data_IF_237815561604
#
_entry.id   IF_237815561604
#
_cell.length_a   1.000
_cell.length_b   1.000
_cell.length_c   1.000
_cell.angle_alpha   90.00
_cell.angle_beta   90.00
_cell.angle_gamma   90.00
#
_symmetry.space_group_name_H-M   'P 1'
#
loop_
_entity.id
_entity.type
_entity.pdbx_description
1 polymer ?
#
# COMPACT_ATOMS: atom_id res chain seq x y z
N UNK A 1 -30.20 -3.25 6.75
CA UNK A 1 -30.42 -3.30 5.13
C UNK A 1 -28.86 -3.61 4.63
N UNK A 2 -28.29 -4.59 3.75
CA UNK A 2 -26.62 -4.69 3.55
C UNK A 2 -26.90 -3.99 2.10
N UNK A 3 -25.60 -3.04 1.97
CA UNK A 3 -25.18 -2.54 0.31
C UNK A 3 -23.75 -3.02 0.33
N UNK A 4 -23.84 -2.70 -1.34
CA UNK A 4 -22.20 -2.65 -2.08
C UNK A 4 -21.78 -1.86 -1.49
N UNK A 5 -20.28 -2.14 -1.37
CA UNK A 5 -19.58 -0.92 -0.90
C UNK A 5 -19.86 -0.53 0.29
N UNK A 6 -20.79 -0.77 1.47
CA UNK A 6 -20.48 -1.23 2.85
C UNK A 6 -19.61 -1.39 3.41
N UNK A 7 -19.36 -0.61 4.47
CA UNK A 7 -18.27 -0.75 5.63
C UNK A 7 -18.68 -1.11 6.56
N UNK A 8 -18.52 -2.70 7.37
CA UNK A 8 -18.48 -3.17 8.51
C UNK A 8 -17.94 -3.37 9.14
N UNK A 9 -17.55 -3.09 10.87
CA UNK A 9 -16.61 -3.22 11.67
C UNK A 9 -16.74 -4.51 12.76
N UNK A 10 -16.10 -5.64 12.60
CA UNK A 10 -16.43 -5.97 13.87
C UNK A 10 -16.37 -5.57 15.28
N UNK A 11 -16.93 -6.05 16.58
CA UNK A 11 -17.10 -5.49 18.27
C UNK A 11 -16.34 -5.80 18.47
N UNK A 12 -15.37 -7.45 18.42
CA UNK A 12 -14.59 -7.91 19.16
C UNK A 12 -13.34 -7.24 18.92
N UNK A 13 -12.74 -7.10 17.67
CA UNK A 13 -11.07 -6.57 17.34
C UNK A 13 -11.11 -5.64 16.54
N UNK A 14 -12.22 -4.89 16.44
CA UNK A 14 -12.42 -3.88 15.16
C UNK A 14 -12.06 -4.09 14.32
N UNK A 15 -12.00 -5.16 13.54
CA UNK A 15 -11.29 -5.15 12.25
C UNK A 15 -12.55 -4.69 11.10
N UNK A 16 -12.17 -4.42 9.97
CA UNK A 16 -13.10 -3.91 9.07
C UNK A 16 -12.84 -4.39 7.75
N UNK A 17 -14.38 -4.94 7.15
CA UNK A 17 -14.96 -5.42 5.85
C UNK A 17 -15.69 -4.68 5.27
N UNK A 18 -15.35 -5.09 4.09
CA UNK A 18 -16.41 -3.90 3.15
C UNK A 18 -17.13 -5.04 2.19
N UNK A 19 -18.13 -4.96 1.77
CA UNK A 19 -19.37 -5.07 0.70
C UNK A 19 -18.61 -5.06 -0.55
N UNK A 20 -18.35 -6.20 -1.13
CA UNK A 20 -17.88 -5.92 -2.70
C UNK A 20 -19.07 -6.72 -3.69
N UNK A 21 -19.52 -7.41 -3.23
CA UNK A 21 -20.39 -8.29 -4.26
C UNK A 21 -21.54 -8.82 -3.25
N UNK A 22 -22.93 -8.77 -3.92
CA UNK A 22 -24.03 -9.71 -3.28
C UNK A 22 -24.42 -10.35 -4.41
N UNK A 23 -24.90 -11.38 -3.99
CA UNK A 23 -25.18 -12.74 -4.75
C UNK A 23 -25.93 -13.43 -4.39
N UNK A 24 -26.99 -13.15 -3.88
CA UNK A 24 -27.92 -14.56 -2.84
C UNK A 24 -28.31 -15.76 -3.18
N UNK A 25 -27.70 -16.53 -2.04
CA UNK A 25 -27.89 -16.74 -0.87
C UNK A 25 -26.51 -15.81 0.34
N UNK A 26 -25.28 -15.43 -1.20
CA UNK A 26 -23.97 -15.13 -0.69
C UNK A 26 -23.54 -14.00 -0.83
N UNK A 27 -22.40 -13.45 -0.53
CA UNK A 27 -21.65 -12.04 -0.24
C UNK A 27 -20.34 -12.33 -0.14
N UNK A 28 -19.45 -11.20 -1.03
CA UNK A 28 -18.36 -11.42 -1.02
C UNK A 28 -18.12 -10.00 -0.11
N UNK A 29 -16.73 -10.49 0.56
CA UNK A 29 -16.53 -9.44 1.24
C UNK A 29 -15.19 -9.86 1.08
N UNK A 30 -14.49 -8.40 1.88
CA UNK A 30 -12.76 -7.53 1.65
C UNK A 30 -12.19 -6.96 3.06
N UNK A 31 -11.40 -7.95 3.78
CA UNK A 31 -10.55 -6.75 4.69
C UNK A 31 -10.23 -5.51 4.20
N UNK A 32 -10.37 -4.56 5.02
CA UNK A 32 -9.87 -3.56 4.12
C UNK A 32 -9.21 -2.56 5.19
N UNK A 33 -8.14 -3.37 5.90
CA UNK A 33 -7.28 -3.08 7.09
C UNK A 33 -5.82 -3.65 6.24
N UNK A 34 -5.82 -5.12 5.91
CA UNK A 34 -5.07 -5.65 5.73
C UNK A 34 -4.09 -5.16 4.51
N UNK A 35 -3.22 -5.56 4.23
CA UNK A 35 -2.15 -4.79 3.32
C UNK A 35 -2.59 -5.59 2.09
N UNK A 36 -3.06 -6.39 1.67
CA UNK A 36 -3.69 -7.33 0.13
C UNK A 36 -4.69 -7.82 0.88
N UNK A 37 -5.55 -8.14 0.16
CA UNK A 37 -7.18 -8.52 0.14
C UNK A 37 -7.71 -8.90 -1.06
N UNK A 38 -8.13 -10.14 -0.71
CA UNK A 38 -9.07 -10.85 -1.64
C UNK A 38 -10.20 -11.45 -1.61
N UNK A 39 -11.36 -10.87 -2.80
CA UNK A 39 -12.97 -11.44 -1.95
C UNK A 39 -12.74 -12.92 -1.69
N UNK A 40 -13.80 -12.95 -0.14
CA UNK A 40 -14.52 -13.85 0.28
C UNK A 40 -15.76 -14.17 0.67
N UNK A 41 -16.06 -15.51 0.27
CA UNK A 41 -17.40 -15.97 0.55
C UNK A 41 -17.81 -15.68 1.01
N UNK A 42 -19.15 -14.95 1.90
CA UNK A 42 -19.89 -15.40 3.41
C UNK A 42 -21.04 -15.69 2.81
N UNK A 43 -22.00 -15.82 3.64
CA UNK A 43 -23.28 -16.15 3.74
C UNK A 43 -23.99 -14.81 4.01
N UNK A 44 -25.14 -14.55 3.23
CA UNK A 44 -25.99 -13.46 3.37
C UNK A 44 -26.70 -13.11 4.79
N UNK A 45 -27.14 -14.46 5.16
CA UNK A 45 -27.81 -14.81 6.41
C UNK A 45 -26.57 -14.76 7.67
N UNK A 46 -25.61 -14.99 7.77
CA UNK A 46 -24.78 -15.10 8.88
C UNK A 46 -24.49 -13.87 9.25
N UNK A 47 -23.82 -12.83 7.98
CA UNK A 47 -24.12 -11.36 8.29
C UNK A 47 -24.62 -10.75 8.93
N UNK A 48 -25.82 -11.10 7.86
CA UNK A 48 -27.31 -10.10 8.56
C UNK A 48 -27.90 -10.59 10.41
N UNK A 49 -27.27 -11.40 10.58
CA UNK A 49 -27.31 -11.83 11.59
C UNK A 49 -26.74 -11.34 13.16
N UNK A 50 -25.02 -11.35 12.51
CA UNK A 50 -24.06 -10.63 12.76
C UNK A 50 -24.26 -9.24 13.62
N UNK A 51 -25.00 -8.40 12.27
CA UNK A 51 -25.31 -6.91 12.44
C UNK A 51 -26.69 -6.94 13.46
N UNK A 52 -27.75 -7.92 13.32
CA UNK A 52 -28.50 -7.65 14.10
C UNK A 52 -28.50 -7.73 15.80
N UNK A 53 -27.20 -8.40 15.84
CA UNK A 53 -26.50 -9.27 17.48
C UNK A 53 -25.88 -7.80 17.89
N UNK A 54 -25.36 -6.88 16.85
CA UNK A 54 -25.03 -5.96 17.10
C UNK A 54 -22.87 -6.20 17.16
N UNK A 55 -22.56 -7.87 16.53
CA UNK A 55 -21.37 -8.09 16.59
C UNK A 55 -20.43 -7.60 14.91
N UNK A 56 -21.51 -6.52 14.27
CA UNK A 56 -21.21 -6.14 13.08
C UNK A 56 -21.55 -5.20 13.28
N UNK A 57 -20.41 -3.81 13.10
CA UNK A 57 -21.43 -2.39 13.21
C UNK A 57 -20.86 -1.71 12.08
N UNK A 58 -21.94 -1.27 11.36
CA UNK A 58 -21.83 0.21 10.06
C UNK A 58 -21.19 1.18 10.32
N UNK A 59 -20.21 1.32 9.80
CA UNK A 59 -18.84 2.38 9.94
C UNK A 59 -19.16 3.46 8.73
N UNK A 60 -18.04 4.36 8.76
CA UNK A 60 -18.05 5.43 8.22
C UNK A 60 -17.29 4.95 7.51
N UNK A 61 -16.85 4.63 5.96
CA UNK A 61 -15.71 4.15 4.74
C UNK A 61 -14.74 5.19 4.95
N UNK A 62 -13.50 4.47 5.70
CA UNK A 62 -12.24 5.21 5.52
C UNK A 62 -11.77 5.81 3.98
N UNK A 63 -12.28 5.19 3.45
CA UNK A 63 -11.70 5.41 1.86
C UNK A 63 -12.81 6.61 1.20
N UNK A 64 -13.99 6.57 1.40
CA UNK A 64 -14.74 7.65 0.78
C UNK A 64 -14.24 8.88 0.78
N UNK A 65 -13.27 9.45 0.25
CA UNK A 65 -12.66 10.89 0.21
C UNK A 65 -12.72 11.23 -1.31
N UNK A 66 -13.40 12.14 -1.05
CA UNK A 66 -14.18 12.87 -2.61
C UNK A 66 -12.49 13.73 -2.83
N UNK A 67 -11.82 12.73 -4.06
CA UNK A 67 -10.31 13.69 -4.30
C UNK A 67 -10.74 14.18 -5.88
N UNK A 68 -10.28 15.74 -5.83
CA UNK A 68 -10.30 16.14 -7.03
C UNK A 68 -9.23 16.69 -7.80
N UNK A 69 -9.10 16.33 -9.20
CA UNK A 69 -7.97 16.26 -9.86
C UNK A 69 -6.92 17.46 -9.52
N UNK A 70 -7.24 18.42 -9.44
CA UNK A 70 -7.05 19.64 -8.85
C UNK A 70 -5.80 19.73 -7.83
N UNK A 71 -6.03 18.79 -6.92
CA UNK A 71 -5.73 18.42 -5.64
C UNK A 71 -4.67 17.19 -5.81
N UNK A 72 -4.44 16.89 -7.42
CA UNK A 72 -3.58 15.69 -7.69
C UNK A 72 -2.57 16.19 -8.49
N UNK A 73 -1.09 15.74 -7.92
CA UNK A 73 -0.34 15.64 -8.93
C UNK A 73 -0.06 15.08 -10.29
N UNK A 74 0.34 15.49 -11.47
CA UNK A 74 -0.01 14.79 -12.68
C UNK A 74 0.58 13.37 -12.81
N UNK A 75 1.53 13.56 -12.17
CA UNK A 75 2.41 12.24 -11.78
C UNK A 75 0.90 11.05 -10.91
N UNK A 76 0.20 11.18 -9.75
CA UNK A 76 -0.98 10.65 -9.48
C UNK A 76 -1.56 10.24 -10.65
N UNK A 77 -2.10 11.39 -11.29
CA UNK A 77 -3.47 11.20 -12.33
C UNK A 77 -2.91 10.21 -12.90
N UNK A 78 -1.81 10.27 -13.92
CA UNK A 78 -1.10 9.51 -15.12
C UNK A 78 -1.48 8.26 -14.38
N UNK A 79 -0.78 8.14 -12.93
CA UNK A 79 -0.46 6.29 -12.90
C UNK A 79 -2.29 5.84 -12.21
N UNK A 80 -2.70 7.06 -11.54
CA UNK A 80 -4.53 6.34 -11.39
C UNK A 80 -5.11 5.96 -12.95
N UNK A 81 -4.90 6.64 -14.16
CA UNK A 81 -5.10 6.57 -15.33
C UNK A 81 -5.02 5.22 -16.09
N UNK A 82 -3.26 5.04 -15.87
CA UNK A 82 -2.90 3.80 -16.52
C UNK A 82 -3.57 2.56 -15.29
N UNK A 83 -3.67 2.48 -14.56
CA UNK A 83 -3.88 1.51 -13.44
C UNK A 83 -5.36 1.14 -13.64
N UNK A 84 -6.15 2.09 -13.41
CA UNK A 84 -7.87 2.31 -13.87
C UNK A 84 -8.08 1.75 -15.22
N UNK A 85 -7.29 1.97 -16.37
CA UNK A 85 -7.30 1.09 -17.86
C UNK A 85 -7.32 -0.61 -17.66
N UNK A 86 -6.23 -0.90 -16.57
CA UNK A 86 -6.07 -2.01 -16.58
C UNK A 86 -6.91 -3.01 -16.03
N UNK A 87 -7.78 -2.30 -14.57
CA UNK A 87 -9.16 -2.74 -14.31
C UNK A 87 -10.31 -2.74 -15.12
N UNK A 88 -10.42 -1.63 -16.38
CA UNK A 88 -11.69 -1.55 -17.31
C UNK A 88 -11.65 -2.09 -17.96
N UNK A 89 -10.62 -2.48 -18.92
CA UNK A 89 -10.45 -3.28 -20.01
C UNK A 89 -10.25 -4.96 -19.73
N UNK A 90 -9.42 -5.45 -18.85
CA UNK A 90 -9.33 -6.29 -18.64
C UNK A 90 -9.83 -7.44 -17.07
N UNK A 91 -10.40 -6.78 -16.29
CA UNK A 91 -10.75 -7.45 -14.97
C UNK A 91 -12.61 -6.77 -15.17
N UNK A 92 -12.99 -5.99 -15.18
CA UNK A 92 -14.16 -6.05 -15.02
C UNK A 92 -15.60 -7.12 -15.59
N UNK A 93 -15.13 -7.15 -17.20
CA UNK A 93 -15.31 -8.00 -17.88
C UNK A 93 -15.45 -9.90 -17.23
N UNK A 94 -14.65 -9.87 -16.27
CA UNK A 94 -14.46 -11.28 -15.51
C UNK A 94 -14.32 -11.41 -14.12
N UNK A 95 -15.21 -9.87 -13.70
CA UNK A 95 -15.40 -9.98 -12.12
C UNK A 95 -16.37 -11.30 -11.24
N UNK A 96 -17.06 -11.77 -12.13
CA UNK A 96 -17.93 -12.94 -11.03
C UNK A 96 -16.51 -14.21 -11.41
N UNK A 97 -15.33 -14.21 -12.10
CA UNK A 97 -14.41 -15.60 -11.99
C UNK A 97 -13.29 -14.98 -11.01
N UNK A 98 -13.04 -13.34 -11.10
CA UNK A 98 -12.38 -13.08 -9.99
C UNK A 98 -12.84 -13.36 -8.46
N UNK A 99 -14.20 -12.98 -8.45
CA UNK A 99 -14.82 -13.02 -7.20
C UNK A 99 -14.60 -14.50 -6.51
N UNK A 100 -14.26 -15.46 -7.11
CA UNK A 100 -14.27 -17.10 -7.05
C UNK A 100 -12.98 -17.70 -6.55
N UNK A 101 -12.61 -18.02 -5.58
CA UNK A 101 -11.25 -18.65 -4.97
C UNK A 101 -10.37 -19.36 -5.73
N UNK A 102 -11.67 -20.57 -6.60
CA UNK A 102 -10.86 -21.35 -7.21
C UNK A 102 -10.52 -20.83 -9.22
N UNK A 103 -11.13 -19.85 -9.34
CA UNK A 103 -10.84 -19.64 -11.08
C UNK A 103 -10.15 -18.13 -10.94
N UNK A 104 -9.83 -17.22 -9.89
CA UNK A 104 -9.29 -16.13 -9.92
C UNK A 104 -8.21 -16.44 -9.89
N UNK A 105 -7.04 -17.22 -9.73
CA UNK A 105 -5.26 -17.30 -9.90
C UNK A 105 -5.56 -17.52 -11.00
N UNK A 106 -6.16 -18.58 -12.36
CA UNK A 106 -5.95 -18.70 -13.69
C UNK A 106 -6.10 -17.53 -13.93
N UNK A 107 -7.68 -16.94 -14.09
CA UNK A 107 -7.80 -15.65 -14.73
C UNK A 107 -7.04 -14.45 -14.13
N UNK A 108 -6.14 -14.33 -13.16
CA UNK A 108 -5.52 -13.15 -12.90
C UNK A 108 -3.58 -13.59 -13.80
N UNK A 109 -3.32 -14.70 -14.18
CA UNK A 109 -2.50 -15.06 -14.88
C UNK A 109 -2.69 -14.83 -16.13
N UNK A 110 -4.10 -15.09 -16.64
CA UNK A 110 -4.15 -14.94 -18.10
C UNK A 110 -4.35 -13.61 -18.31
N UNK A 111 -4.86 -12.35 -17.39
CA UNK A 111 -4.75 -10.88 -17.37
C UNK A 111 -3.23 -10.57 -17.36
N UNK A 112 -2.25 -11.58 -16.74
CA UNK A 112 -0.58 -10.73 -16.46
C UNK A 112 -0.23 -10.98 -17.22
N UNK A 113 -0.53 -12.25 -18.46
CA UNK A 113 0.03 -12.31 -19.75
C UNK A 113 -0.31 -11.38 -20.79
N UNK A 114 -1.57 -10.85 -20.88
CA UNK A 114 -2.43 -9.98 -22.04
C UNK A 114 -1.56 -8.46 -21.86
N UNK A 115 -1.41 -8.12 -20.09
CA UNK A 115 -1.01 -6.66 -19.93
C UNK A 115 0.10 -6.96 -20.08
N UNK A 116 1.33 -7.82 -20.39
CA UNK A 116 2.78 -7.65 -19.89
C UNK A 116 2.69 -7.23 -18.81
N UNK A 117 1.99 -7.51 -17.58
CA UNK A 117 2.43 -7.16 -15.78
C UNK A 117 2.81 -8.72 -15.11
N UNK A 118 3.28 -8.46 -14.03
CA UNK A 118 3.23 -9.32 -13.11
C UNK A 118 1.86 -9.71 -12.37
N UNK A 119 1.42 -11.05 -12.56
CA UNK A 119 0.47 -11.58 -11.81
C UNK A 119 0.31 -11.15 -10.46
N UNK A 120 1.41 -10.56 -9.96
CA UNK A 120 1.55 -9.63 -8.38
C UNK A 120 1.16 -8.26 -8.49
N UNK A 121 1.11 -7.59 -9.34
CA UNK A 121 1.00 -6.37 -9.95
C UNK A 121 -0.84 -6.36 -10.16
N UNK A 122 -0.82 -7.42 -10.94
CA UNK A 122 -2.65 -7.41 -11.25
C UNK A 122 -3.01 -7.64 -9.34
N UNK A 123 -3.19 -8.51 -8.82
CA UNK A 123 -3.38 -8.62 -7.52
C UNK A 123 -3.33 -7.08 -6.79
N UNK A 124 -2.14 -6.80 -6.58
CA UNK A 124 -2.33 -5.47 -5.96
C UNK A 124 -3.08 -4.13 -6.62
N UNK A 125 -4.00 -4.05 -7.86
CA UNK A 125 -4.64 -3.29 -8.50
C UNK A 125 -6.34 -3.91 -7.98
N UNK A 126 -6.50 -5.73 -8.13
CA UNK A 126 -7.49 -5.39 -7.69
C UNK A 126 -7.74 -5.19 -5.94
N UNK A 127 -7.13 -5.57 -5.34
CA UNK A 127 -6.72 -5.73 -4.40
C UNK A 127 -6.83 -4.39 -3.52
N UNK A 128 -7.00 -3.14 -3.83
CA UNK A 128 -6.90 -1.72 -4.12
C UNK A 128 -7.95 -1.47 -4.41
N UNK A 129 -8.59 -2.04 -5.59
CA UNK A 129 -9.71 -1.84 -6.06
C UNK A 129 -11.05 -1.91 -4.76
N UNK A 130 -11.16 -3.53 -4.57
CA UNK A 130 -12.28 -3.92 -3.75
C UNK A 130 -12.05 -3.26 -2.79
N UNK A 131 -10.68 -2.75 -2.00
CA UNK A 131 -10.18 -2.33 -0.29
C UNK A 131 -10.97 -0.52 -0.75
N UNK A 132 -10.74 0.25 -1.62
CA UNK A 132 -11.30 1.20 -1.41
C UNK A 132 -12.29 1.75 -2.47
N UNK A 133 -13.38 0.87 -2.32
CA UNK A 133 -14.80 1.27 -2.71
C UNK A 133 -15.03 1.20 -4.38
N UNK A 134 -14.52 0.84 -5.13
CA UNK A 134 -14.38 0.04 -6.61
C UNK A 134 -14.81 1.19 -7.49
N UNK A 135 -14.20 2.60 -7.41
CA UNK A 135 -13.69 3.60 -7.89
C UNK A 135 -12.60 3.37 -8.63
N UNK A 136 -12.65 4.61 -9.59
CA UNK A 136 -11.44 5.35 -10.57
C UNK A 136 -10.35 5.55 -9.48
N UNK A 137 -10.99 6.32 -8.28
CA UNK A 137 -10.01 6.77 -7.28
C UNK A 137 -9.25 5.98 -6.22
N UNK A 138 -10.13 4.76 -6.10
CA UNK A 138 -9.19 3.71 -5.17
C UNK A 138 -8.17 3.52 -6.25
N UNK A 139 -8.02 3.59 -7.15
CA UNK A 139 -6.72 3.27 -7.83
C UNK A 139 -5.32 4.23 -7.51
N UNK A 140 -5.52 5.62 -6.88
CA UNK A 140 -4.74 6.86 -6.65
C UNK A 140 -3.45 5.92 -5.89
N UNK A 141 -2.30 6.25 -5.94
CA UNK A 141 -1.22 5.80 -5.46
C UNK A 141 -1.11 6.60 -4.34
N UNK A 142 -0.18 5.77 -3.11
CA UNK A 142 0.18 5.80 -1.36
C UNK A 142 0.88 7.05 -0.80
N UNK A 143 1.46 7.93 -1.84
CA UNK A 143 2.46 9.11 -1.72
C UNK A 143 2.58 9.53 -0.75
N UNK A 144 1.28 10.00 0.01
CA UNK A 144 1.19 10.16 1.14
C UNK A 144 2.31 9.42 2.08
N UNK A 145 2.06 8.54 1.96
CA UNK A 145 3.35 7.43 2.89
C UNK A 145 4.57 6.91 2.44
N UNK A 146 5.04 8.25 1.23
CA UNK A 146 6.03 7.64 1.13
C UNK A 146 7.25 9.02 0.82
N UNK A 147 8.39 8.73 0.42
CA UNK A 147 8.89 9.90 0.48
C UNK A 147 9.55 10.98 2.26
N UNK A 148 10.25 10.38 2.59
CA UNK A 148 10.96 10.70 3.85
C UNK A 148 12.21 11.92 3.13
N UNK A 149 11.82 12.57 1.89
CA UNK A 149 12.62 13.13 1.35
C UNK A 149 12.67 14.69 2.61
N UNK A 150 13.95 14.70 2.81
CA UNK A 150 14.02 15.91 3.97
C UNK A 150 13.59 16.14 5.21
N UNK A 151 13.16 14.60 5.75
CA UNK A 151 12.92 14.15 6.76
C UNK A 151 14.05 13.09 7.54
N UNK A 152 14.57 13.93 8.71
CA UNK A 152 15.18 12.85 9.16
C UNK A 152 14.93 11.00 9.67
N UNK A 153 15.70 10.42 9.40
CA UNK A 153 15.16 8.86 9.89
C UNK A 153 15.10 8.94 11.16
N UNK A 154 14.44 7.97 11.73
CA UNK A 154 14.73 7.81 13.24
C UNK A 154 15.65 6.45 13.10
N UNK A 155 16.69 6.15 13.56
CA UNK A 155 17.59 5.93 13.64
C UNK A 155 17.83 4.92 14.99
N UNK A 156 17.51 3.78 14.20
CA UNK A 156 17.44 2.51 15.70
C UNK A 156 18.89 1.82 15.62
N UNK A 157 19.41 1.24 17.07
CA UNK A 157 20.24 0.60 17.00
C UNK A 157 21.60 0.36 15.94
N UNK A 158 21.03 -0.85 14.85
CA UNK A 158 20.79 -1.00 13.69
C UNK A 158 21.34 -0.56 12.75
N UNK A 159 22.60 -0.81 11.78
CA UNK A 159 22.93 0.23 10.44
C UNK A 159 21.83 0.16 9.98
N UNK A 160 21.60 1.14 9.66
CA UNK A 160 20.96 1.26 8.05
C UNK A 160 21.53 0.87 6.97
N UNK A 161 20.51 0.12 5.79
CA UNK A 161 21.18 0.62 4.85
C UNK A 161 21.90 -0.81 4.43
N UNK A 162 22.48 -1.15 3.59
CA UNK A 162 23.29 -2.61 2.78
C UNK A 162 24.68 -2.29 3.91
N UNK A 163 24.67 -3.39 4.90
CA UNK A 163 25.85 -3.72 5.76
C UNK A 163 26.89 -3.67 5.06
N UNK A 164 28.19 -3.22 5.02
CA UNK A 164 29.49 -3.42 4.03
C UNK A 164 29.91 -4.63 4.97
N UNK A 165 30.21 -5.64 3.77
CA UNK A 165 31.10 -7.09 4.37
C UNK A 165 32.55 -6.52 3.82
N UNK A 166 32.84 -6.31 5.03
CA UNK A 166 34.64 -5.94 5.10
C UNK A 166 35.10 -6.66 6.48
N UNK A 167 36.35 -7.32 5.81
CA UNK A 167 37.05 -8.04 7.01
C UNK A 167 38.30 -7.69 7.20
N UNK A 168 38.61 -7.07 8.61
CA UNK A 168 39.73 -6.61 8.44
C UNK A 168 40.34 -7.35 10.21
N UNK A 169 41.50 -7.93 9.97
CA UNK A 169 42.03 -8.83 10.83
C UNK A 169 41.18 -10.16 11.40
N UNK A 170 40.57 -10.74 10.43
CA UNK A 170 39.18 -11.71 10.52
C UNK A 170 38.45 -11.30 11.13
N UNK A 171 38.04 -10.15 11.69
CA UNK A 171 36.86 -9.63 11.95
C UNK A 171 36.00 -9.28 11.33
N UNK A 172 34.51 -8.88 11.42
CA UNK A 172 33.72 -8.51 10.42
C UNK A 172 33.34 -7.41 11.08
N UNK A 173 33.65 -6.07 10.20
CA UNK A 173 32.98 -4.86 10.94
C UNK A 173 32.16 -4.21 10.23
N UNK A 174 31.21 -4.19 11.04
CA UNK A 174 29.55 -3.64 10.78
C UNK A 174 30.00 -2.10 10.97
N UNK A 175 29.48 -1.57 9.86
CA UNK A 175 29.63 0.31 9.27
C UNK A 175 28.74 1.03 10.68
N UNK A 176 28.84 1.86 11.26
CA UNK A 176 27.60 2.83 11.97
C UNK A 176 26.83 3.28 11.31
N UNK A 177 25.74 3.55 12.17
CA UNK A 177 24.44 4.86 11.88
C UNK A 177 25.32 5.95 11.47
N UNK A 178 24.88 6.93 10.98
CA UNK A 178 25.43 8.55 10.60
C UNK A 178 24.45 8.96 12.16
N UNK A 179 24.35 9.08 12.93
CA UNK A 179 23.86 10.30 14.58
C UNK A 179 24.33 11.44 14.01
N UNK A 180 23.61 12.48 14.87
CA UNK A 180 23.75 13.86 14.91
C UNK A 180 25.41 13.79 15.28
N UNK A 181 25.60 13.53 16.50
CA UNK A 181 27.40 13.36 16.99
C UNK A 181 28.18 12.92 15.92
N UNK A 182 27.92 11.98 15.17
CA UNK A 182 28.62 12.00 13.29
C UNK A 182 28.64 12.75 12.93
N UNK A 183 27.76 13.51 12.40
CA UNK A 183 27.43 14.63 11.60
C UNK A 183 28.03 15.97 12.25
N UNK A 184 28.39 16.10 13.22
CA UNK A 184 29.16 17.37 13.87
C UNK A 184 30.65 17.15 13.56
N UNK A 185 31.27 15.91 13.64
CA UNK A 185 32.10 15.36 13.48
C UNK A 185 32.67 15.83 11.91
N UNK A 186 32.13 15.24 10.93
CA UNK A 186 32.20 15.46 9.61
C UNK A 186 32.07 16.93 9.35
N UNK A 187 30.72 17.66 9.79
CA UNK A 187 31.28 18.97 9.38
C UNK A 187 33.11 19.93 10.57
N UNK A 188 32.81 19.52 11.22
CA UNK A 188 34.56 19.88 12.03
C UNK A 188 35.41 19.42 11.22
N UNK A 189 35.51 18.38 10.35
CA UNK A 189 36.64 17.61 9.39
C UNK A 189 36.35 18.68 8.09
N UNK A 190 35.19 19.05 7.59
CA UNK A 190 34.76 19.93 6.40
C UNK A 190 35.69 20.87 6.40
N UNK A 191 35.29 21.67 7.59
CA UNK A 191 35.98 22.88 7.93
C UNK A 191 36.85 23.11 8.20
N UNK A 192 37.92 21.85 8.92
CA UNK A 192 39.04 22.06 8.83
C UNK A 192 40.07 21.99 7.42
N UNK A 193 39.60 21.59 6.62
CA UNK A 193 39.60 21.09 5.20
C UNK A 193 39.98 22.43 4.49
N UNK A 194 38.60 22.99 4.76
CA UNK A 194 38.61 24.37 3.47
C UNK A 194 39.22 25.72 4.28
N UNK A 195 38.98 25.36 5.69
CA UNK A 195 40.18 26.70 6.19
C UNK A 195 41.88 26.22 5.78
N UNK A 196 42.39 25.00 5.80
CA UNK A 196 43.48 24.64 5.42
C UNK A 196 43.90 25.21 4.43
N UNK A 197 43.08 24.58 3.00
CA UNK A 197 43.13 24.95 1.66
C UNK A 197 43.18 26.79 1.68
N UNK A 198 42.11 27.26 2.48
CA UNK A 198 42.16 28.57 2.10
C UNK A 198 43.07 29.31 2.13
N UNK A 199 44.02 28.87 3.87
CA UNK A 199 45.33 29.65 4.48
C UNK A 199 46.59 29.26 3.38
N UNK A 200 46.47 28.16 2.73
CA UNK A 200 47.45 28.05 0.92
C UNK A 200 47.61 29.00 0.20
N UNK A 201 46.42 29.42 -0.13
CA UNK A 201 46.20 30.28 -1.36
C UNK A 201 46.83 31.68 -0.96
N UNK A 202 46.61 32.30 0.20
CA UNK A 202 46.58 33.20 0.96
C UNK A 202 48.27 33.22 1.35
N UNK A 203 49.14 31.99 0.49
CA UNK A 203 50.88 32.46 0.53
C UNK A 203 51.24 32.58 -0.84
#
# INVERSE_FOLDING_TARGET
MIYINQVLQYSADSKRIRIIEMDEPYVFIVDIDATSSMPKKEIYSNLATEIQQSELLVVSDPYAKVVSDIDLTEVQIRKREEDWEIIQQHCLQHMEMLLQKQGREMKIREIAEKTNLSPFKIKKLLSRYWQRGMTKNALLPDYSNSGGKGKAKDLTKEKVGRPRKVNIDNEYQVGINITDEVKVQFELAINISILTDIKKMEK
#
